data_IF_769248370414
#
_entry.id   IF_769248370414
#
_cell.length_a   1.000
_cell.length_b   1.000
_cell.length_c   1.000
_cell.angle_alpha   90.00
_cell.angle_beta   90.00
_cell.angle_gamma   90.00
#
_symmetry.space_group_name_H-M   'P 1'
#
loop_
_entity.id
_entity.type
_entity.pdbx_description
1 polymer ?
#
# COMPACT_ATOMS: atom_id res chain seq x y z
N UNK A 1 -12.49 11.10 4.49
CA UNK A 1 -11.75 9.90 3.75
C UNK A 1 -11.55 8.97 3.89
N UNK A 2 -11.34 7.46 3.28
CA UNK A 2 -10.85 6.38 3.90
C UNK A 2 -9.95 5.74 3.12
N UNK A 3 -8.90 5.40 3.49
CA UNK A 3 -7.78 4.92 2.87
C UNK A 3 -7.26 3.59 3.38
N UNK A 4 -7.13 2.51 3.09
CA UNK A 4 -6.66 1.23 2.76
C UNK A 4 -5.70 0.77 2.33
N UNK A 5 -4.74 0.06 2.60
CA UNK A 5 -3.63 -0.05 2.12
C UNK A 5 -3.01 -1.61 2.43
N UNK A 6 -2.43 -2.83 1.61
CA UNK A 6 -2.35 -4.06 2.32
C UNK A 6 -0.75 -3.87 3.41
N UNK A 7 -0.56 -4.68 4.12
CA UNK A 7 0.43 -4.65 5.47
C UNK A 7 1.30 -4.86 4.99
N UNK A 8 1.81 -4.75 3.57
CA UNK A 8 3.32 -4.63 3.38
C UNK A 8 3.75 -3.38 3.13
N UNK A 9 5.52 -3.20 3.52
CA UNK A 9 6.20 -1.90 2.95
C UNK A 9 6.02 -1.30 1.90
N UNK A 10 5.91 -2.09 0.43
CA UNK A 10 5.26 -1.17 -0.68
C UNK A 10 4.44 -0.59 -0.96
N UNK A 11 3.58 -1.13 -0.14
CA UNK A 11 2.01 -0.15 -0.46
C UNK A 11 2.07 0.20 0.20
N UNK A 12 2.46 0.80 1.59
CA UNK A 12 2.25 1.22 2.45
C UNK A 12 3.01 2.64 2.00
N UNK A 13 4.27 2.81 1.63
CA UNK A 13 5.15 3.39 0.99
C UNK A 13 4.23 4.14 -0.47
N UNK A 14 3.91 3.36 -1.40
CA UNK A 14 3.44 4.11 -2.57
C UNK A 14 1.64 4.43 -2.09
N UNK A 15 1.05 4.30 -1.18
CA UNK A 15 0.03 5.23 -0.82
C UNK A 15 0.11 6.09 -0.35
N UNK A 16 1.37 6.29 0.75
CA UNK A 16 1.53 7.81 0.96
C UNK A 16 2.34 8.56 0.32
N UNK A 17 3.31 8.15 -0.66
CA UNK A 17 3.66 8.52 -1.77
C UNK A 17 2.42 9.31 -3.10
N UNK A 18 1.39 8.70 -3.02
CA UNK A 18 0.06 9.20 -3.63
C UNK A 18 -0.32 9.97 -2.95
N UNK A 19 -0.68 10.11 -1.96
CA UNK A 19 -1.55 10.60 -0.58
C UNK A 19 -0.80 12.09 -0.70
N UNK A 20 0.71 11.83 -0.51
CA UNK A 20 1.57 13.37 -0.82
C UNK A 20 1.07 13.84 -2.44
N UNK A 21 1.24 13.28 -3.49
CA UNK A 21 0.86 13.91 -4.82
C UNK A 21 -0.58 14.27 -4.91
N UNK A 22 -1.52 14.05 -4.50
CA UNK A 22 -2.74 14.48 -3.85
C UNK A 22 -2.87 15.89 -3.20
N UNK A 23 -2.22 15.66 -1.89
CA UNK A 23 -2.55 16.64 -0.95
C UNK A 23 -1.47 17.72 -0.40
N UNK A 24 -0.20 17.13 -1.04
CA UNK A 24 0.59 18.30 -0.89
C UNK A 24 0.95 19.51 -1.24
N UNK A 25 1.15 20.68 -0.02
CA UNK A 25 0.62 22.12 -0.72
C UNK A 25 -0.81 22.45 -1.36
N UNK A 26 -1.32 21.43 -0.58
CA UNK A 26 -2.67 21.98 -0.95
C UNK A 26 -3.12 23.29 -0.27
N UNK A 27 -4.12 24.48 -1.35
CA UNK A 27 -4.73 25.70 -0.59
C UNK A 27 -5.67 25.87 0.61
N UNK A 28 -6.23 24.68 0.81
CA UNK A 28 -6.75 24.28 1.82
C UNK A 28 -6.37 24.29 2.87
N UNK A 29 -4.97 23.59 2.74
CA UNK A 29 -4.22 23.22 4.20
C UNK A 29 -3.96 24.23 5.32
N UNK A 30 -4.20 24.44 6.62
CA UNK A 30 -3.68 25.30 7.12
C UNK A 30 -2.60 24.64 7.76
N UNK A 31 -1.69 25.90 8.33
CA UNK A 31 -0.54 25.52 8.96
C UNK A 31 -1.68 25.68 10.70
N UNK A 32 -0.56 24.63 11.49
CA UNK A 32 -1.38 25.07 12.72
C UNK A 32 -2.59 24.32 12.89
N UNK A 33 -3.44 23.78 12.04
CA UNK A 33 -4.56 22.99 12.16
C UNK A 33 -4.54 21.39 11.40
N UNK A 34 -4.21 21.97 10.00
CA UNK A 34 -4.64 20.43 9.53
C UNK A 34 -3.00 19.59 9.57
N UNK A 35 -1.38 20.34 9.64
CA UNK A 35 -0.30 20.17 9.80
C UNK A 35 0.07 20.90 10.88
N UNK A 36 1.14 20.59 11.59
CA UNK A 36 1.95 21.44 12.75
C UNK A 36 2.82 22.76 12.30
N UNK A 37 3.02 23.82 12.53
CA UNK A 37 3.78 24.69 12.29
C UNK A 37 4.45 24.71 12.87
N UNK A 38 5.64 23.68 12.99
CA UNK A 38 7.21 23.75 13.68
C UNK A 38 8.00 23.34 12.44
N UNK A 39 9.16 23.81 12.55
CA UNK A 39 10.38 24.26 11.39
C UNK A 39 10.35 22.56 11.25
N UNK A 40 10.54 21.48 12.00
CA UNK A 40 10.79 20.18 11.92
C UNK A 40 10.01 19.47 10.93
N UNK A 41 8.85 19.87 10.93
CA UNK A 41 7.57 19.26 10.01
C UNK A 41 7.65 19.55 8.64
N UNK A 42 7.38 19.12 7.46
CA UNK A 42 7.49 19.69 6.07
C UNK A 42 6.37 20.58 5.83
N UNK A 43 6.50 21.75 5.64
CA UNK A 43 5.51 22.79 5.17
C UNK A 43 4.38 22.45 4.37
N UNK A 44 3.75 22.44 4.46
CA UNK A 44 2.20 21.70 3.52
C UNK A 44 1.96 20.17 3.68
N UNK A 45 2.68 19.52 4.08
CA UNK A 45 2.47 18.07 4.63
C UNK A 45 1.35 18.02 5.32
N UNK A 46 0.48 17.19 4.67
CA UNK A 46 -0.57 17.11 5.97
C UNK A 46 -0.67 15.35 6.23
N UNK A 47 -0.89 14.84 7.48
CA UNK A 47 -1.09 13.91 7.61
C UNK A 47 -2.09 13.13 7.45
N UNK A 48 -1.98 11.84 6.87
CA UNK A 48 -3.65 11.86 6.16
C UNK A 48 -3.35 9.80 6.73
N UNK A 49 -4.93 9.38 7.93
CA UNK A 49 -4.38 8.53 8.12
C UNK A 49 -4.49 7.19 7.28
N UNK A 50 -3.96 5.72 7.15
CA UNK A 50 -3.67 4.98 6.31
C UNK A 50 -4.08 3.59 7.05
N UNK A 51 -5.34 3.14 6.79
CA UNK A 51 -6.09 2.15 7.62
C UNK A 51 -5.34 0.67 7.27
N UNK A 52 -4.53 -0.05 7.42
CA UNK A 52 -4.33 -1.53 7.33
C UNK A 52 -5.03 -2.69 8.32
N UNK A 53 -4.97 -4.17 7.75
CA UNK A 53 -5.42 -5.12 7.91
C UNK A 53 -4.40 -6.07 8.48
N UNK A 54 -4.43 -6.62 9.24
CA UNK A 54 -3.19 -8.49 9.37
C UNK A 54 -3.89 -9.13 7.93
N UNK A 55 -2.76 -9.30 7.80
CA UNK A 55 -2.05 -9.88 6.08
C UNK A 55 -3.57 -10.76 5.80
N UNK A 56 -3.73 -11.94 7.13
CA UNK A 56 -4.81 -13.43 6.96
C UNK A 56 -6.24 -12.51 6.74
N UNK A 57 -6.63 -11.76 7.12
CA UNK A 57 -7.94 -11.33 6.78
C UNK A 57 -8.36 -10.05 6.04
N UNK A 58 -7.16 -9.88 4.86
CA UNK A 58 -6.77 -8.82 4.24
C UNK A 58 -7.93 -9.14 2.90
N UNK A 59 -8.95 -8.90 2.66
CA UNK A 59 -9.77 -9.51 1.02
C UNK A 59 -8.75 -8.85 0.22
N UNK A 60 -8.20 -8.07 0.26
CA UNK A 60 -7.60 -6.90 -1.12
C UNK A 60 -6.55 -7.69 -1.79
N UNK A 61 -5.85 -8.42 -0.83
CA UNK A 61 -4.83 -9.09 -0.96
C UNK A 61 -5.07 -10.63 -0.96
N UNK A 62 -6.23 -11.37 -0.87
CA UNK A 62 -6.70 -12.15 -0.91
C UNK A 62 -6.90 -13.04 -2.11
N UNK A 63 -7.10 -12.28 -3.24
CA UNK A 63 -6.94 -12.19 -4.82
C UNK A 63 -5.80 -12.67 -5.45
N UNK A 64 -4.89 -11.71 -5.01
CA UNK A 64 -3.77 -11.65 -5.78
C UNK A 64 -2.46 -13.07 -5.08
N UNK A 65 -3.15 -13.90 -3.74
CA UNK A 65 -2.59 -14.61 -3.18
C UNK A 65 -3.08 -15.47 -4.09
N UNK A 66 -4.35 -16.25 -3.68
CA UNK A 66 -5.01 -17.34 -4.42
C UNK A 66 -4.28 -17.22 -6.23
N UNK A 67 -4.38 -16.36 -7.32
CA UNK A 67 -3.84 -15.90 -7.85
C UNK A 67 -1.73 -16.66 -8.00
N UNK A 68 -1.26 -16.23 -7.29
CA UNK A 68 -0.06 -16.25 -6.97
C UNK A 68 -0.09 -17.48 -6.79
N UNK A 69 -0.68 -18.24 -5.90
CA UNK A 69 -0.44 -19.50 -4.97
C UNK A 69 -0.81 -20.41 -6.04
N UNK A 70 -2.11 -20.34 -7.04
CA UNK A 70 -2.24 -20.92 -8.06
C UNK A 70 -1.27 -21.19 -9.42
N UNK A 71 -0.52 -19.82 -9.78
CA UNK A 71 0.45 -19.88 -10.85
C UNK A 71 2.05 -20.88 -10.18
N UNK A 72 2.15 -21.00 -8.73
CA UNK A 72 2.66 -21.57 -8.37
C UNK A 72 2.81 -23.02 -8.68
N UNK A 73 1.48 -23.48 -8.20
CA UNK A 73 1.38 -24.41 -8.19
C UNK A 73 1.44 -25.43 -9.70
N UNK A 74 0.86 -24.54 -10.91
CA UNK A 74 1.04 -24.85 -12.22
C UNK A 74 2.35 -24.74 -12.46
N UNK A 75 3.70 -23.60 -12.09
CA UNK A 75 5.06 -24.20 -12.33
C UNK A 75 5.62 -25.18 -11.95
N UNK A 76 5.02 -25.74 -10.87
CA UNK A 76 5.95 -26.90 -9.70
C UNK A 76 5.26 -28.48 -10.52
N UNK A 77 4.07 -28.07 -11.12
CA UNK A 77 3.34 -29.05 -11.80
C UNK A 77 4.22 -29.33 -13.20
N UNK A 78 4.12 -28.56 -13.52
CA UNK A 78 4.92 -27.85 -15.33
C UNK A 78 6.66 -28.78 -15.32
N UNK A 79 7.07 -28.08 -14.01
CA UNK A 79 8.45 -28.52 -13.68
C UNK A 79 9.00 -30.22 -13.57
N UNK A 80 7.50 -30.99 -13.21
CA UNK A 80 7.28 -32.42 -13.03
C UNK A 80 6.85 -33.07 -14.00
N UNK A 81 6.71 -32.44 -15.25
CA UNK A 81 6.30 -32.97 -16.36
C UNK A 81 7.73 -32.89 -17.33
N UNK A 82 8.79 -32.04 -17.25
CA UNK A 82 9.57 -31.75 -18.30
C UNK A 82 11.32 -32.24 -18.10
N UNK A 83 10.99 -33.37 -17.32
CA UNK A 83 11.66 -34.77 -17.01
C UNK A 83 11.48 -35.55 -17.77
N UNK A 84 11.35 -36.20 -19.09
CA UNK A 84 12.31 -37.27 -20.07
C UNK A 84 12.56 -37.27 -20.93
N UNK A 85 13.88 -37.33 -20.97
CA UNK A 85 15.21 -37.77 -21.91
C UNK A 85 15.16 -39.12 -21.49
#
# INVERSE_FOLDING_TARGET
MYIHSTDVNRTLQSAISNLIGMYYNSTAAKPGIDYPEIPEWPHGYVPIPLHTVIRKTDFVRLLTFVLNAYELKKKNVAGKLMFPC
#
